data_IF_159366350773
#
_entry.id   IF_159366350773
#
_cell.length_a   1.000
_cell.length_b   1.000
_cell.length_c   1.000
_cell.angle_alpha   90.00
_cell.angle_beta   90.00
_cell.angle_gamma   90.00
#
_symmetry.space_group_name_H-M   'P 1'
#
loop_
_entity.id
_entity.type
_entity.pdbx_description
1 polymer ?
#
# COMPACT_ATOMS: atom_id res chain seq x y z
N UNK A 1 8.23 -1.52 1.49
CA UNK A 1 7.12 -2.79 1.01
C UNK A 1 6.23 -2.26 2.23
N UNK A 2 4.90 -3.37 1.92
CA UNK A 2 3.92 -3.33 2.63
C UNK A 2 3.54 -5.09 3.18
N UNK A 3 2.87 -4.78 4.47
CA UNK A 3 2.65 -5.69 5.41
C UNK A 3 1.62 -5.42 5.49
N UNK A 4 0.80 -6.62 6.50
CA UNK A 4 -0.56 -6.50 6.68
C UNK A 4 -0.77 -7.65 7.49
N UNK A 5 -1.50 -7.54 8.72
CA UNK A 5 -2.24 -8.78 9.40
C UNK A 5 -3.65 -8.52 9.90
N UNK A 6 -4.92 -8.95 10.56
CA UNK A 6 -6.01 -8.93 11.32
C UNK A 6 -5.39 -8.92 12.60
N UNK A 7 -6.69 -7.47 12.98
CA UNK A 7 -6.19 -7.02 13.89
C UNK A 7 -6.29 -8.01 15.85
N UNK A 8 -7.19 -8.41 15.22
CA UNK A 8 -8.23 -9.23 16.43
C UNK A 8 -8.08 -10.72 16.56
N UNK A 9 -6.95 -11.12 15.82
CA UNK A 9 -6.49 -12.69 15.81
C UNK A 9 -5.02 -12.93 15.58
N UNK A 10 -4.71 -14.16 16.12
CA UNK A 10 -3.45 -14.44 15.99
C UNK A 10 -2.75 -15.16 14.48
N UNK A 11 -3.67 -13.89 13.50
CA UNK A 11 -3.01 -14.40 12.10
C UNK A 11 -1.34 -13.80 11.90
N UNK A 12 -0.87 -15.03 10.90
CA UNK A 12 0.62 -14.48 10.22
C UNK A 12 0.65 -13.09 9.78
N UNK A 13 1.83 -12.34 10.45
CA UNK A 13 2.04 -10.84 9.82
C UNK A 13 2.03 -11.99 7.89
N UNK A 14 1.30 -10.54 7.04
CA UNK A 14 1.93 -10.95 5.51
C UNK A 14 3.21 -10.66 5.23
N UNK A 15 4.22 -10.70 4.49
CA UNK A 15 5.22 -10.01 3.83
C UNK A 15 5.83 -10.49 2.49
N UNK A 16 6.69 -11.91 3.06
CA UNK A 16 6.46 -12.86 1.76
C UNK A 16 5.20 -13.47 1.18
N UNK A 17 5.47 -13.70 -0.07
CA UNK A 17 5.05 -14.67 -1.24
C UNK A 17 4.63 -15.62 -0.90
N UNK A 18 4.12 -16.58 0.11
CA UNK A 18 3.87 -17.83 0.80
C UNK A 18 2.07 -17.62 0.54
N UNK A 19 2.13 -18.84 -0.20
CA UNK A 19 0.86 -19.45 -0.38
C UNK A 19 -0.59 -19.57 0.56
N UNK A 20 0.39 -19.85 2.06
CA UNK A 20 -0.94 -20.65 2.28
C UNK A 20 -1.66 -19.79 3.37
N UNK A 21 -3.26 -19.79 3.03
CA UNK A 21 -4.14 -18.88 3.55
C UNK A 21 -4.35 -18.00 2.94
N UNK A 22 -3.93 -17.56 1.29
CA UNK A 22 -4.07 -16.62 0.41
C UNK A 22 -4.93 -17.70 -1.15
N UNK A 23 -6.14 -16.95 -0.95
CA UNK A 23 -6.62 -17.56 -2.05
C UNK A 23 -6.24 -17.60 -3.67
N UNK A 24 -5.70 -16.57 -3.98
CA UNK A 24 -5.36 -16.13 -5.52
C UNK A 24 -4.35 -14.35 -4.88
N UNK A 25 -3.10 -14.56 -5.71
CA UNK A 25 -2.19 -13.54 -5.59
C UNK A 25 -1.74 -13.31 -6.68
N UNK A 26 -1.49 -12.16 -7.20
CA UNK A 26 -0.56 -11.56 -8.55
C UNK A 26 -1.02 -10.72 -9.17
N UNK A 27 -0.66 -9.84 -10.54
CA UNK A 27 -0.32 -9.02 -11.50
C UNK A 27 -2.26 -9.47 -12.05
N UNK A 28 -3.03 -8.56 -12.17
CA UNK A 28 -4.06 -8.87 -13.37
C UNK A 28 -3.35 -8.07 -14.12
N UNK A 29 -2.60 -6.96 -14.04
CA UNK A 29 -2.03 -5.83 -15.42
C UNK A 29 -0.35 -5.26 -15.19
N UNK A 30 0.26 -5.29 -15.86
CA UNK A 30 1.15 -4.10 -15.59
C UNK A 30 1.78 -4.66 -17.17
N UNK A 31 2.60 -2.92 -17.03
CA UNK A 31 3.69 -3.60 -18.57
C UNK A 31 5.37 -2.86 -17.85
N UNK A 32 5.91 -4.06 -16.62
CA UNK A 32 6.75 -3.72 -16.21
C UNK A 32 7.91 -2.44 -15.83
N UNK A 33 6.95 -1.20 -16.54
CA UNK A 33 7.97 -0.25 -16.91
C UNK A 33 7.29 1.46 -16.27
N UNK A 34 5.69 1.50 -16.18
CA UNK A 34 5.00 2.73 -15.92
C UNK A 34 3.82 2.65 -15.17
N UNK A 35 3.18 1.21 -15.12
CA UNK A 35 2.09 0.88 -14.30
C UNK A 35 1.66 -0.68 -13.82
N UNK A 36 1.07 -0.50 -13.28
CA UNK A 36 0.59 -1.95 -12.68
C UNK A 36 -0.63 -2.21 -11.85
N UNK A 37 -1.13 -3.20 -11.70
CA UNK A 37 -2.57 -3.64 -10.85
C UNK A 37 -2.47 -4.90 -10.36
N UNK A 38 -1.89 -5.59 -8.78
CA UNK A 38 -1.51 -6.49 -8.16
C UNK A 38 -3.46 -6.71 -7.15
N UNK A 39 -3.85 -8.10 -7.26
CA UNK A 39 -4.75 -8.18 -6.32
C UNK A 39 -4.55 -9.10 -5.53
N UNK A 40 -5.01 -9.20 -4.24
CA UNK A 40 -4.58 -10.70 -3.48
C UNK A 40 -5.91 -10.59 -2.03
N UNK A 41 -6.24 -12.01 -2.79
CA UNK A 41 -7.23 -12.73 -2.15
C UNK A 41 -7.47 -13.39 -0.94
N UNK A 42 -6.96 -12.61 0.76
CA UNK A 42 -6.60 -13.47 1.88
C UNK A 42 -8.10 -13.75 1.95
N UNK A 43 -7.64 -14.97 2.46
CA UNK A 43 -9.00 -16.15 2.87
C UNK A 43 -9.00 -15.68 4.82
N UNK A 44 -7.43 -15.70 5.12
CA UNK A 44 -7.67 -15.88 6.70
C UNK A 44 -7.42 -14.84 7.19
N UNK A 45 -6.99 -13.90 6.55
CA UNK A 45 -7.50 -12.47 6.86
C UNK A 45 -8.64 -11.87 6.64
N UNK A 46 -9.26 -12.39 5.22
CA UNK A 46 -10.51 -12.31 4.89
C UNK A 46 -10.98 -10.91 4.12
N UNK A 47 -9.81 -10.59 3.82
CA UNK A 47 -9.96 -9.65 2.73
C UNK A 47 -9.45 -9.83 1.37
N UNK A 48 -10.17 -9.01 0.51
CA UNK A 48 -9.61 -8.52 -0.57
C UNK A 48 -8.58 -7.40 -0.89
N UNK A 49 -7.37 -7.25 -1.19
CA UNK A 49 -6.40 -6.13 -1.72
C UNK A 49 -6.24 -6.15 -2.82
N UNK A 50 -6.06 -4.56 -3.18
CA UNK A 50 -6.17 -4.13 -4.38
C UNK A 50 -4.54 -3.06 -4.70
N UNK A 51 -3.58 -3.53 -5.00
CA UNK A 51 -2.61 -2.61 -5.59
C UNK A 51 -2.07 -1.86 -6.71
N UNK A 52 -2.02 -0.91 -7.04
CA UNK A 52 -2.36 0.17 -8.11
C UNK A 52 -0.65 0.64 -7.89
N UNK A 53 -0.11 1.08 -8.92
CA UNK A 53 1.11 1.80 -9.30
C UNK A 53 0.85 2.49 -10.35
N UNK A 54 1.68 3.68 -10.19
CA UNK A 54 1.97 4.24 -11.62
C UNK A 54 3.34 5.21 -11.60
N UNK A 55 4.32 5.51 -12.30
CA UNK A 55 5.17 6.12 -12.63
C UNK A 55 4.95 7.30 -13.35
N UNK A 56 5.57 8.38 -13.24
CA UNK A 56 5.68 9.78 -14.05
C UNK A 56 6.81 10.19 -14.17
N UNK A 57 6.92 10.56 -15.12
CA UNK A 57 8.33 12.00 -15.42
C UNK A 57 9.56 10.73 -15.94
N UNK A 58 9.07 9.46 -15.39
CA UNK A 58 10.69 8.79 -16.01
C UNK A 58 11.25 8.20 -16.87
N UNK A 59 10.17 8.86 -18.23
CA UNK A 59 10.49 8.77 -19.58
C UNK A 59 11.01 9.71 -20.16
N UNK A 60 10.86 11.12 -19.77
CA UNK A 60 11.61 12.27 -19.92
C UNK A 60 12.90 12.67 -19.02
N UNK A 61 13.30 11.60 -18.27
CA UNK A 61 14.39 11.99 -17.99
C UNK A 61 14.39 13.13 -16.59
N UNK A 62 13.03 13.45 -15.85
CA UNK A 62 12.66 14.17 -15.31
C UNK A 62 13.63 13.50 -13.58
N UNK A 63 14.19 14.18 -13.11
CA UNK A 63 15.28 13.52 -11.92
C UNK A 63 15.68 12.42 -11.98
N UNK A 64 15.90 11.92 -10.95
CA UNK A 64 16.52 10.46 -11.09
C UNK A 64 16.22 9.42 -10.78
N UNK A 65 15.17 9.09 -11.50
CA UNK A 65 13.91 7.98 -12.51
C UNK A 65 12.23 7.99 -12.40
N UNK A 66 12.07 9.85 -11.99
CA UNK A 66 10.74 10.21 -11.94
C UNK A 66 10.43 10.33 -10.64
N UNK A 67 8.43 10.61 -10.30
CA UNK A 67 7.65 10.07 -9.26
C UNK A 67 7.36 9.10 -9.74
N UNK A 68 6.50 8.23 -8.20
CA UNK A 68 5.70 7.01 -8.59
C UNK A 68 4.27 7.58 -7.32
N UNK A 69 3.28 6.81 -7.80
CA UNK A 69 2.21 6.60 -6.48
C UNK A 69 2.13 5.18 -6.70
N UNK A 70 1.43 4.60 -5.40
CA UNK A 70 0.99 3.12 -4.53
C UNK A 70 -0.31 4.08 -3.91
N UNK A 71 -1.38 2.86 -4.91
CA UNK A 71 -2.90 2.90 -4.47
C UNK A 71 -3.18 1.45 -3.50
N UNK A 72 -3.44 1.57 -2.37
CA UNK A 72 -3.70 0.31 -1.62
C UNK A 72 -5.09 0.67 -1.29
N UNK A 73 -5.87 -0.70 -1.91
CA UNK A 73 -7.55 -0.30 -1.70
C UNK A 73 -8.29 -1.83 -1.03
N UNK A 74 -8.71 -1.95 0.13
CA UNK A 74 -8.69 -3.11 1.53
C UNK A 74 -10.56 -2.92 1.13
N UNK A 75 -11.00 -4.62 0.56
CA UNK A 75 -12.77 -4.62 0.80
C UNK A 75 -12.99 -6.24 1.22
N UNK A 76 -14.05 -5.75 2.51
CA UNK A 76 -14.19 -7.16 3.33
C UNK A 76 -14.95 -8.60 1.84
N UNK A 77 -14.77 -9.55 2.60
CA UNK A 77 -14.74 -10.43 1.63
C UNK A 77 -15.81 -11.60 2.62
N UNK A 78 -17.05 -11.08 1.29
CA UNK A 78 -18.33 -11.60 1.75
C UNK A 78 -18.07 -13.09 1.64
N UNK A 79 -18.16 -13.87 3.00
CA UNK A 79 -18.54 -15.45 2.83
C UNK A 79 -20.24 -15.59 3.30
N UNK A 80 -20.91 -15.63 2.52
CA UNK A 80 -22.07 -15.66 2.05
C UNK A 80 -23.49 -14.82 1.63
N UNK A 81 -24.09 -15.28 1.09
CA UNK A 81 -25.13 -14.21 0.66
C UNK A 81 -26.20 -14.16 1.73
N UNK A 82 -26.34 -12.91 2.59
CA UNK A 82 -27.31 -12.56 3.23
C UNK A 82 -26.98 -12.97 4.90
N UNK A 83 -25.73 -12.94 5.47
CA UNK A 83 -24.78 -11.98 6.62
C UNK A 83 -24.05 -10.60 6.11
N UNK A 84 -24.08 -9.80 7.29
CA UNK A 84 -23.54 -8.65 6.91
C UNK A 84 -21.99 -9.20 7.19
N UNK A 85 -20.90 -8.76 6.83
CA UNK A 85 -19.86 -9.26 7.07
C UNK A 85 -19.21 -8.28 8.65
N UNK A 86 -18.86 -9.42 8.94
CA UNK A 86 -18.20 -8.88 10.38
C UNK A 86 -17.51 -7.29 9.98
N UNK A 87 -17.00 -6.65 10.70
CA UNK A 87 -16.46 -5.86 10.76
C UNK A 87 -14.81 -6.25 10.60
N UNK A 88 -14.23 -7.20 9.94
CA UNK A 88 -12.35 -7.25 9.52
C UNK A 88 -11.55 -5.92 9.83
N UNK A 89 -11.38 -5.93 10.74
CA UNK A 89 -10.30 -4.66 10.87
C UNK A 89 -8.79 -5.16 10.34
N UNK A 90 -8.20 -4.39 9.72
CA UNK A 90 -6.91 -4.89 9.00
C UNK A 90 -5.64 -4.25 9.06
N UNK A 91 -4.62 -4.36 9.84
CA UNK A 91 -3.53 -2.79 9.96
C UNK A 91 -2.62 -3.16 9.06
N UNK A 92 -2.53 -2.13 8.10
CA UNK A 92 -1.19 -1.90 7.25
C UNK A 92 -0.16 -1.56 7.75
N UNK A 93 0.93 -2.09 7.57
CA UNK A 93 2.40 -1.63 7.81
C UNK A 93 3.26 -0.88 6.46
N UNK A 94 3.50 0.23 6.39
CA UNK A 94 4.33 0.83 5.28
C UNK A 94 5.63 0.71 5.93
N UNK A 95 6.66 0.66 5.60
CA UNK A 95 8.08 0.44 6.01
C UNK A 95 9.00 0.76 4.64
N UNK A 96 9.74 1.53 4.80
CA UNK A 96 11.11 2.47 3.69
C UNK A 96 12.17 2.03 4.43
N UNK A 97 13.35 1.56 3.69
CA UNK A 97 14.55 1.53 4.13
C UNK A 97 15.21 2.09 2.92
N UNK A 98 16.38 3.03 3.51
CA UNK A 98 17.79 2.71 2.72
C UNK A 98 18.79 2.04 2.87
N UNK A 99 19.12 1.43 1.87
CA UNK A 99 19.82 0.46 1.69
C UNK A 99 21.42 0.94 1.30
N UNK A 100 21.73 2.27 1.27
CA UNK A 100 23.01 2.81 1.02
C UNK A 100 23.39 3.45 2.19
N UNK A 101 24.85 3.02 2.46
CA UNK A 101 26.14 3.54 3.90
C UNK A 101 25.71 4.98 3.59
N UNK A 102 25.17 6.10 2.83
CA UNK A 102 25.48 7.48 2.30
C UNK A 102 23.89 7.62 2.56
N UNK A 103 22.99 6.64 2.10
CA UNK A 103 21.50 7.42 2.07
C UNK A 103 21.07 7.74 4.25
N UNK A 104 20.19 8.31 3.60
CA UNK A 104 19.23 8.70 4.82
C UNK A 104 17.96 9.11 5.11
N UNK A 105 17.18 8.74 5.92
CA UNK A 105 15.72 8.83 6.41
C UNK A 105 15.40 9.70 7.37
N UNK A 106 14.81 10.60 7.72
CA UNK A 106 14.45 11.38 8.67
C UNK A 106 12.96 10.55 9.41
N UNK A 107 13.25 10.76 10.75
CA UNK A 107 11.82 10.25 11.37
C UNK A 107 10.03 11.17 10.46
N UNK A 108 9.86 9.85 10.30
CA UNK A 108 8.08 10.41 9.63
C UNK A 108 8.12 11.66 10.70
N UNK A 109 7.23 12.55 9.43
CA UNK A 109 6.51 13.59 10.09
C UNK A 109 4.60 13.21 10.69
N UNK A 110 4.19 13.40 11.40
CA UNK A 110 2.74 12.62 12.03
C UNK A 110 2.00 14.11 12.37
N UNK A 111 0.74 14.59 11.48
CA UNK A 111 0.18 16.01 11.62
C UNK A 111 -0.56 15.64 13.12
N UNK A 112 -0.76 16.53 14.11
CA UNK A 112 -1.52 16.46 15.09
C UNK A 112 -3.02 16.64 14.84
N UNK A 113 -3.74 17.45 13.45
CA UNK A 113 -4.36 17.60 13.29
C UNK A 113 -3.83 18.05 11.77
N UNK A 114 -4.76 17.45 10.68
CA UNK A 114 -4.68 17.82 9.20
C UNK A 114 -6.34 17.81 8.40
N UNK A 115 -6.43 18.71 7.35
CA UNK A 115 -6.96 18.45 6.34
C UNK A 115 -7.26 17.19 5.57
N UNK A 116 -8.46 16.66 5.11
CA UNK A 116 -8.53 15.36 4.12
C UNK A 116 -7.27 15.24 2.85
N UNK A 117 -7.21 16.80 2.48
CA UNK A 117 -6.10 16.94 1.37
C UNK A 117 -4.51 16.88 2.07
N UNK A 118 -4.69 16.58 3.34
CA UNK A 118 -3.07 16.51 3.66
C UNK A 118 -2.80 15.27 4.17
N UNK A 119 -1.52 15.25 3.93
CA UNK A 119 -1.04 13.26 4.02
C UNK A 119 -1.25 13.04 5.78
N UNK A 120 -1.18 11.79 5.74
CA UNK A 120 -1.83 11.29 7.23
C UNK A 120 0.00 10.92 8.03
N UNK A 121 0.67 10.68 7.54
CA UNK A 121 2.11 11.13 7.56
C UNK A 121 3.18 11.03 6.11
N UNK A 122 4.49 11.85 6.82
CA UNK A 122 5.46 11.99 4.93
C UNK A 122 6.51 11.77 6.37
N UNK A 123 7.39 11.31 5.18
CA UNK A 123 8.91 11.71 5.64
C UNK A 123 9.56 11.93 4.08
N UNK A 124 11.14 12.48 4.85
CA UNK A 124 11.91 12.67 3.60
C UNK A 124 13.34 12.03 3.74
N UNK A 125 13.88 12.20 2.32
CA UNK A 125 14.94 11.31 2.78
C UNK A 125 16.05 12.00 1.61
N UNK A 126 17.41 11.24 1.82
CA UNK A 126 18.32 10.77 0.12
C UNK A 126 19.22 10.56 0.47
N UNK A 127 19.32 10.04 -0.98
CA UNK A 127 20.61 8.73 -1.53
C UNK A 127 21.63 9.37 -2.69
N UNK A 128 22.47 8.60 -2.49
CA UNK A 128 23.49 8.76 -4.01
C UNK A 128 22.36 8.84 -5.81
N UNK A 129 21.56 7.56 -5.58
CA UNK A 129 20.88 6.90 -6.50
C UNK A 129 19.65 8.21 -7.05
N UNK A 130 18.64 8.34 -5.91
CA UNK A 130 17.82 9.18 -6.03
C UNK A 130 17.79 10.84 -5.79
N UNK A 131 18.82 11.34 -4.95
CA UNK A 131 18.96 12.66 -4.16
C UNK A 131 17.94 12.97 -3.27
N UNK A 132 17.74 14.22 -3.05
CA UNK A 132 16.30 13.98 -2.33
C UNK A 132 15.14 13.46 -2.84
N UNK A 133 14.48 13.18 -1.54
CA UNK A 133 13.30 12.38 -1.98
C UNK A 133 12.25 12.57 -0.45
N UNK A 134 10.82 12.84 -1.08
CA UNK A 134 9.55 12.86 -0.05
C UNK A 134 9.04 11.38 -0.36
N UNK A 135 8.47 10.79 1.34
CA UNK A 135 7.20 10.30 0.79
C UNK A 135 5.76 10.71 1.33
N UNK A 136 4.71 10.75 1.12
CA UNK A 136 3.75 10.83 1.94
C UNK A 136 2.36 9.85 1.54
N UNK A 137 2.22 9.61 3.17
CA UNK A 137 1.01 8.37 2.99
C UNK A 137 -0.08 9.91 2.91
N UNK A 138 -1.38 9.31 1.90
CA UNK A 138 -2.50 10.07 1.64
C UNK A 138 -3.67 8.82 1.95
N UNK A 139 -4.93 9.39 2.84
CA UNK A 139 -6.04 9.12 3.14
C UNK A 139 -6.31 8.72 1.60
N UNK A 140 -6.92 7.42 0.99
CA UNK A 140 -8.12 7.13 -0.37
C UNK A 140 -9.18 7.71 -0.16
N UNK A 141 -9.98 7.88 -1.00
CA UNK A 141 -11.55 8.21 -0.98
C UNK A 141 -11.60 6.73 -0.94
N UNK A 142 -12.63 6.35 0.41
CA UNK A 142 -13.13 5.21 0.06
C UNK A 142 -14.77 5.34 -0.41
N UNK A 143 -15.05 4.33 -0.93
CA UNK A 143 -16.43 4.47 -1.44
C UNK A 143 -16.74 3.36 -0.46
N UNK A 144 -17.52 3.91 0.96
CA UNK A 144 -18.56 3.39 1.45
C UNK A 144 -19.80 2.67 0.60
N UNK A 145 -20.04 1.94 0.52
CA UNK A 145 -21.31 1.18 0.02
C UNK A 145 -21.73 1.70 -1.01
N UNK A 146 -20.67 0.85 -2.41
CA UNK A 146 -21.43 0.43 -3.71
C UNK A 146 -22.36 -0.60 -3.51
N UNK A 147 -23.81 -0.47 -2.64
CA UNK A 147 -24.78 -1.52 -2.47
C UNK A 147 -25.19 -1.38 -3.95
N UNK A 148 -25.27 -2.56 -4.70
CA UNK A 148 -26.53 -2.93 -5.94
C UNK A 148 -26.51 -4.10 -5.76
#
# INVERSE_FOLDING_TARGET
SVMWHKLDALTPLRHEATSSGIKKYGWVRHDGKSFGHEVILDNDCGVNLNFTFVKHGHENGQGKGGDWAVRISASPRTKSKGKKAEGKEISLLLHIASLSSKGRVRSPTIPTSRKPSEPIASFTGSNPGTGPFTVAAMEGEGREGATR
#
